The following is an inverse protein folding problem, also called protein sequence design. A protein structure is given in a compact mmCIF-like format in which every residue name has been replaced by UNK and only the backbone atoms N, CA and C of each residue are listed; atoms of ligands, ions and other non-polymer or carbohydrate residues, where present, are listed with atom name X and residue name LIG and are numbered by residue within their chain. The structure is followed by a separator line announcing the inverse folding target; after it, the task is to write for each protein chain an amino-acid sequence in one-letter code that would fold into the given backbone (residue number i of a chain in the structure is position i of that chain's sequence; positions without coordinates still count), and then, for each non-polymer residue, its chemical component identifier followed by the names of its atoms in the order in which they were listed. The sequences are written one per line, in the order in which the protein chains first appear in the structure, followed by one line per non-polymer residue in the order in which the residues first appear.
data_IF_793026055722
#
_entry.id   IF_793026055722
#
_cell.length_a   1.000
_cell.length_b   1.000
_cell.length_c   1.000
_cell.angle_alpha   90.00
_cell.angle_beta   90.00
_cell.angle_gamma   90.00
#
_symmetry.space_group_name_H-M   'P 1'
#
loop_
_entity.id
_entity.type
_entity.pdbx_description
1 polymer ?
#
# COMPACT_ATOMS: atom_id res chain seq x y z
N UNK A 1 29.88 18.51 -6.65
CA UNK A 1 29.50 19.00 -7.49
C UNK A 1 30.44 18.63 -8.59
N UNK A 2 30.04 17.30 -9.25
CA UNK A 2 30.00 16.40 -10.20
C UNK A 2 29.16 16.81 -11.33
N UNK A 3 29.28 17.83 -12.20
CA UNK A 3 28.86 18.19 -13.63
C UNK A 3 29.19 16.70 -14.71
N UNK A 4 27.99 16.10 -15.07
CA UNK A 4 27.85 15.50 -16.20
C UNK A 4 27.39 16.03 -17.38
N UNK A 5 28.52 15.93 -18.29
CA UNK A 5 28.10 16.20 -19.52
C UNK A 5 27.97 15.66 -20.22
N UNK A 6 26.76 15.46 -20.65
CA UNK A 6 26.39 14.33 -21.88
C UNK A 6 26.77 14.77 -23.29
N UNK A 7 27.92 14.32 -23.66
CA UNK A 7 27.97 14.57 -25.13
C UNK A 7 27.29 13.66 -25.94
N UNK A 8 26.45 14.19 -26.42
CA UNK A 8 25.17 14.00 -27.53
C UNK A 8 25.93 13.38 -28.91
N UNK A 9 25.88 12.41 -29.25
CA UNK A 9 26.83 11.69 -30.37
C UNK A 9 25.42 11.54 -31.48
N UNK A 10 25.40 12.35 -32.55
CA UNK A 10 24.47 12.49 -33.27
C UNK A 10 25.40 11.43 -34.97
N UNK A 11 24.85 10.06 -34.67
CA UNK A 11 24.98 9.37 -35.33
C UNK A 11 24.01 9.45 -36.68
N UNK A 12 24.89 9.86 -38.23
CA UNK A 12 23.70 9.81 -38.93
C UNK A 12 24.22 8.89 -39.65
N UNK A 13 23.26 7.92 -39.83
CA UNK A 13 23.49 6.80 -40.77
C UNK A 13 22.67 7.31 -41.94
N UNK A 14 23.44 7.82 -43.21
CA UNK A 14 23.04 7.59 -45.24
C UNK A 14 22.39 5.88 -45.44
N UNK A 15 21.36 5.95 -44.95
CA UNK A 15 20.97 4.68 -46.47
C UNK A 15 19.45 5.59 -47.04
N UNK A 16 19.28 5.35 -48.39
CA UNK A 16 18.56 5.88 -49.50
C UNK A 16 17.22 5.44 -49.06
N UNK A 17 16.61 6.80 -49.73
CA UNK A 17 15.15 6.18 -50.00
C UNK A 17 13.88 6.20 -49.11
N UNK A 18 13.48 7.35 -48.08
CA UNK A 18 12.31 7.01 -47.69
C UNK A 18 12.11 7.55 -46.43
N UNK A 19 12.21 9.18 -46.25
CA UNK A 19 12.72 9.97 -44.64
C UNK A 19 11.28 9.71 -44.04
N UNK A 20 10.83 8.30 -43.28
CA UNK A 20 10.61 8.52 -41.95
C UNK A 20 11.00 8.95 -41.33
N UNK A 21 11.27 9.92 -40.81
CA UNK A 21 12.01 10.36 -39.48
C UNK A 21 10.91 9.73 -38.33
N UNK A 22 11.40 8.45 -37.96
CA UNK A 22 10.82 7.89 -36.64
C UNK A 22 11.58 9.01 -35.37
N UNK A 23 10.80 9.85 -34.95
CA UNK A 23 11.08 10.68 -33.86
C UNK A 23 11.37 10.10 -32.67
N UNK A 24 12.52 9.18 -32.25
CA UNK A 24 12.66 8.94 -31.02
C UNK A 24 12.67 9.98 -29.94
N UNK A 25 11.44 9.58 -29.66
CA UNK A 25 10.54 10.13 -28.29
C UNK A 25 11.92 10.18 -27.19
N UNK A 26 12.58 11.20 -26.81
CA UNK A 26 13.41 10.94 -25.89
C UNK A 26 12.60 11.12 -24.27
N UNK A 27 11.35 12.03 -24.37
CA UNK A 27 9.92 12.04 -23.46
C UNK A 27 10.20 10.47 -22.90
N UNK A 28 9.88 9.79 -23.86
CA UNK A 28 9.57 8.18 -22.90
C UNK A 28 11.26 7.59 -22.20
N UNK A 29 11.98 8.06 -22.35
CA UNK A 29 13.22 7.59 -21.66
C UNK A 29 13.56 8.35 -20.68
N UNK A 30 12.45 9.13 -19.97
CA UNK A 30 12.81 10.12 -18.57
C UNK A 30 11.56 10.11 -17.61
N UNK A 31 10.44 9.29 -18.69
CA UNK A 31 9.45 8.43 -17.71
C UNK A 31 9.35 7.46 -16.61
N UNK A 32 10.07 7.92 -15.46
CA UNK A 32 10.22 6.99 -14.35
C UNK A 32 8.66 6.77 -14.18
N UNK A 33 8.25 5.43 -14.18
CA UNK A 33 6.96 5.23 -13.48
C UNK A 33 7.01 4.99 -12.36
N UNK A 34 6.25 5.94 -11.80
CA UNK A 34 6.26 5.90 -10.66
C UNK A 34 5.40 4.50 -10.03
N UNK A 35 5.97 4.01 -9.48
CA UNK A 35 5.23 2.00 -9.01
C UNK A 35 4.64 2.26 -7.91
N UNK A 36 3.17 2.15 -7.61
CA UNK A 36 2.20 2.08 -6.95
C UNK A 36 3.06 0.64 -5.88
N UNK A 37 3.27 0.93 -4.65
CA UNK A 37 3.40 -0.11 -3.89
C UNK A 37 2.20 -0.72 -3.95
N UNK A 38 2.56 -2.41 -4.03
CA UNK A 38 1.42 -3.28 -3.90
C UNK A 38 0.81 -3.43 -2.93
N UNK A 39 1.96 -3.08 -1.56
CA UNK A 39 1.66 -2.99 0.01
C UNK A 39 0.59 -1.79 0.11
N UNK A 40 0.25 -0.77 -0.86
CA UNK A 40 -0.40 0.38 -0.60
C UNK A 40 -1.96 -0.04 -0.19
N UNK A 41 -2.37 0.64 0.46
CA UNK A 41 -4.36 0.89 0.86
C UNK A 41 -4.73 2.29 0.72
N UNK A 42 -5.61 1.86 -0.32
CA UNK A 42 -6.33 2.77 -0.79
C UNK A 42 -7.84 2.87 -0.02
N UNK A 43 -8.27 4.03 1.32
CA UNK A 43 -9.45 4.26 1.47
C UNK A 43 -9.84 5.35 0.96
N UNK A 44 -12.08 4.98 0.83
CA UNK A 44 -12.38 5.30 -0.25
C UNK A 44 -13.26 6.09 1.46
N UNK A 45 -13.54 7.30 1.64
CA UNK A 45 -14.42 7.96 2.62
C UNK A 45 -15.09 9.35 1.88
N UNK A 46 -16.30 9.21 2.22
CA UNK A 46 -17.65 10.41 2.06
C UNK A 46 -17.20 11.22 2.83
N UNK A 47 -17.24 12.33 3.16
CA UNK A 47 -17.32 13.55 4.14
C UNK A 47 -18.36 14.22 3.91
N UNK A 48 -19.74 14.27 4.16
CA UNK A 48 -20.70 15.03 4.01
C UNK A 48 -21.07 14.75 2.55
N UNK A 49 -21.17 15.47 1.57
CA UNK A 49 -21.48 15.44 -0.38
C UNK A 49 -20.20 14.73 -0.82
N UNK A 50 -18.88 14.86 -0.42
CA UNK A 50 -17.51 14.80 -1.31
C UNK A 50 -16.60 13.71 -0.92
N UNK A 51 -16.41 12.79 -1.98
CA UNK A 51 -15.92 11.74 -1.82
C UNK A 51 -14.36 11.98 -1.72
N UNK A 52 -13.57 11.53 -1.14
CA UNK A 52 -11.99 11.40 -0.83
C UNK A 52 -11.84 9.79 -0.90
N UNK A 53 -10.45 9.82 -1.67
CA UNK A 53 -9.56 9.02 -1.74
C UNK A 53 -8.16 9.14 -0.73
N UNK A 54 -7.62 8.36 0.13
CA UNK A 54 -6.79 8.79 1.13
C UNK A 54 -5.73 7.05 0.48
N UNK A 55 -4.62 7.10 0.13
CA UNK A 55 -3.50 6.25 0.08
C UNK A 55 -2.67 6.01 1.41
N UNK A 56 -2.74 5.01 1.98
CA UNK A 56 -1.85 4.39 3.39
C UNK A 56 -0.85 3.72 3.31
N UNK A 57 0.33 3.66 3.77
CA UNK A 57 1.57 2.96 3.41
C UNK A 57 1.96 2.53 4.86
N UNK A 58 2.30 1.52 5.27
CA UNK A 58 3.14 1.23 6.29
C UNK A 58 4.76 2.38 6.56
N UNK A 59 4.83 3.27 7.91
CA UNK A 59 5.64 3.87 7.70
C UNK A 59 5.12 5.83 7.50
N UNK A 60 4.03 5.46 6.81
CA UNK A 60 2.84 7.02 7.16
C UNK A 60 3.09 7.94 8.23
N UNK A 61 2.83 9.21 8.57
CA UNK A 61 2.79 9.82 9.15
C UNK A 61 1.09 10.24 9.29
N UNK A 62 0.69 9.68 10.52
CA UNK A 62 -0.76 9.82 11.04
C UNK A 62 -0.79 10.91 11.05
N UNK A 63 -0.81 12.17 10.04
CA UNK A 63 -1.74 13.32 10.64
C UNK A 63 -3.09 13.99 10.55
N UNK A 64 -2.89 14.92 11.27
CA UNK A 64 -4.65 15.83 11.24
C UNK A 64 -5.13 16.00 10.18
N UNK A 65 -4.27 15.94 9.17
CA UNK A 65 -4.53 16.05 7.38
C UNK A 65 -5.59 14.72 7.36
N UNK A 66 -4.84 13.48 7.62
CA UNK A 66 -5.03 12.15 6.72
C UNK A 66 -6.31 11.68 7.99
N UNK A 67 -6.49 11.99 9.00
CA UNK A 67 -7.60 11.48 10.13
C UNK A 67 -8.95 12.55 9.67
N UNK A 68 -8.63 13.68 8.83
CA UNK A 68 -9.68 14.34 8.73
C UNK A 68 -10.44 13.47 7.01
N UNK A 69 -9.39 13.38 6.02
CA UNK A 69 -9.63 12.35 5.14
C UNK A 69 -10.31 11.44 5.06
N UNK A 70 -9.54 10.64 6.24
CA UNK A 70 -10.47 8.92 6.43
C UNK A 70 -11.85 9.39 7.21
N UNK A 71 -12.04 10.40 7.95
CA UNK A 71 -12.81 10.79 8.44
C UNK A 71 -13.16 10.41 9.79
N UNK A 72 -14.19 10.39 10.94
CA UNK A 72 -14.26 10.36 12.23
C UNK A 72 -14.27 8.52 12.22
N UNK A 73 -13.30 8.24 13.41
CA UNK A 73 -13.00 6.96 13.90
C UNK A 73 -14.17 6.25 14.68
N UNK A 74 -14.71 5.31 14.48
CA UNK A 74 -15.52 4.58 15.71
C UNK A 74 -15.32 4.77 17.23
N UNK A 75 -13.97 4.81 17.19
CA UNK A 75 -12.98 4.75 18.69
C UNK A 75 -11.61 5.26 18.41
N UNK A 76 -11.18 5.85 19.43
CA UNK A 76 -9.73 6.02 19.56
C UNK A 76 -9.16 5.60 20.88
N UNK A 77 -7.98 4.28 21.12
CA UNK A 77 -7.55 3.92 22.30
C UNK A 77 -5.64 4.36 22.52
N UNK A 78 -5.52 4.74 23.25
CA UNK A 78 -3.93 5.07 23.38
C UNK A 78 -3.72 4.30 24.55
N UNK A 79 -2.35 3.38 24.01
CA UNK A 79 -1.95 2.22 25.43
C UNK A 79 -0.62 2.42 25.32
N UNK A 80 0.25 2.18 26.13
CA UNK A 80 1.81 1.79 26.14
C UNK A 80 2.19 1.29 25.13
N UNK A 81 2.94 1.26 24.02
CA UNK A 81 3.65 0.44 23.41
C UNK A 81 4.24 -0.89 23.78
N UNK A 82 3.74 -1.52 22.94
CA UNK A 82 4.64 -2.79 23.42
C UNK A 82 5.84 -3.56 22.28
N UNK A 83 5.47 -2.91 21.48
CA UNK A 83 6.65 -3.38 20.40
C UNK A 83 7.73 -1.96 20.27
N UNK A 84 7.08 -0.99 19.96
CA UNK A 84 7.87 0.71 20.30
C UNK A 84 7.95 1.11 21.49
N UNK A 85 9.24 2.48 21.58
CA UNK A 85 8.75 3.02 22.52
C UNK A 85 7.59 4.34 22.21
N UNK A 86 7.75 4.47 23.81
CA UNK A 86 6.33 5.51 23.70
C UNK A 86 4.71 4.64 23.74
N UNK A 87 4.00 5.20 23.08
CA UNK A 87 2.40 5.08 23.16
C UNK A 87 2.29 4.44 22.02
N UNK A 88 1.44 3.62 21.79
CA UNK A 88 -0.02 3.48 20.75
C UNK A 88 -0.76 4.07 20.77
N UNK A 89 -1.26 4.70 19.45
CA UNK A 89 -2.78 4.94 19.01
C UNK A 89 -3.41 3.96 18.07
N UNK A 90 -4.52 3.91 18.22
CA UNK A 90 -5.25 2.84 17.33
C UNK A 90 -6.80 3.72 17.19
N UNK A 91 -6.24 3.45 15.80
CA UNK A 91 -8.10 4.51 15.16
C UNK A 91 -8.98 3.54 14.07
N UNK A 92 -10.26 2.69 15.46
CA UNK A 92 -10.96 1.80 14.54
C UNK A 92 -12.14 2.45 13.97
N UNK A 93 -11.81 2.09 12.53
CA UNK A 93 -13.32 2.15 12.13
C UNK A 93 -14.25 1.35 11.61
N UNK A 94 -15.01 1.37 10.34
CA UNK A 94 -16.27 0.27 10.35
C UNK A 94 -15.10 -1.05 9.40
N UNK A 95 -14.74 -0.51 8.62
CA UNK A 95 -13.90 -1.64 7.66
C UNK A 95 -12.45 -1.90 8.12
N UNK A 96 -11.93 -1.06 8.80
CA UNK A 96 -10.52 -0.98 9.05
C UNK A 96 -9.69 -0.26 10.25
N UNK A 97 -9.01 -0.99 10.69
CA UNK A 97 -8.27 -0.09 12.01
C UNK A 97 -6.86 0.01 11.48
N UNK A 98 -6.39 0.99 12.35
CA UNK A 98 -5.09 1.78 12.05
C UNK A 98 -4.44 1.82 13.83
N UNK A 99 -3.18 1.01 13.23
CA UNK A 99 -2.14 1.18 14.83
C UNK A 99 -1.25 1.94 14.27
N UNK A 100 -0.68 3.03 15.44
CA UNK A 100 0.70 4.05 15.44
C UNK A 100 1.04 3.60 16.13
N UNK A 101 2.38 4.04 16.19
CA UNK A 101 3.13 4.19 17.75
C UNK A 101 3.74 5.45 17.54
N UNK A 102 4.87 6.22 18.31
CA UNK A 102 5.37 7.53 18.61
C UNK A 102 6.65 7.42 17.84
N UNK A 103 6.66 8.13 16.92
CA UNK A 103 8.03 8.29 16.83
C UNK A 103 8.27 9.65 16.30
N UNK A 104 9.10 10.25 18.01
CA UNK A 104 9.40 11.57 18.63
C UNK A 104 7.95 12.17 18.33
N UNK A 105 7.83 13.30 17.82
CA UNK A 105 6.26 14.05 17.57
C UNK A 105 5.21 13.18 16.96
N UNK A 106 5.28 12.07 15.57
CA UNK A 106 4.76 11.67 14.79
C UNK A 106 3.96 10.48 15.62
N UNK A 107 3.13 10.05 15.18
CA UNK A 107 2.57 8.91 14.96
C UNK A 107 2.40 8.11 13.50
N UNK A 108 3.39 7.17 13.60
CA UNK A 108 3.63 6.47 13.07
C UNK A 108 2.79 5.29 12.22
N UNK A 109 2.22 5.04 11.57
CA UNK A 109 1.57 3.60 10.58
C UNK A 109 2.48 2.31 10.64
N UNK A 110 1.65 1.62 11.68
CA UNK A 110 2.80 0.49 11.55
C UNK A 110 1.71 -0.88 11.04
N UNK A 111 0.76 -0.78 11.51
CA UNK A 111 -0.11 -2.00 10.90
C UNK A 111 -1.73 -1.74 10.71
N UNK A 112 -2.26 -1.89 9.66
CA UNK A 112 -3.62 -1.99 8.80
C UNK A 112 -4.30 -3.26 9.28
N UNK A 113 -5.30 -2.91 9.68
CA UNK A 113 -6.14 -4.50 9.51
C UNK A 113 -7.47 -4.16 9.39
N UNK A 114 -7.72 -5.01 8.16
CA UNK A 114 -9.26 -5.00 7.06
C UNK A 114 -10.10 -6.19 7.56
N UNK A 115 -11.32 -5.92 8.09
CA UNK A 115 -12.40 -6.51 8.33
C UNK A 115 -13.24 -6.79 7.99
N UNK A 116 -13.76 -6.65 6.71
CA UNK A 116 -14.99 -6.56 5.98
C UNK A 116 -13.87 -6.19 4.42
N UNK A 117 -15.38 -7.09 3.74
CA UNK A 117 -14.59 -7.10 2.17
C UNK A 117 -15.22 -5.62 1.35
N UNK A 118 -15.38 -4.74 2.53
CA UNK A 118 -15.11 -3.45 1.77
C UNK A 118 -13.89 -2.45 0.92
N UNK A 119 -12.56 -3.01 2.06
CA UNK A 119 -11.55 -2.65 1.53
C UNK A 119 -11.18 -3.76 0.73
N UNK A 120 -9.90 -3.56 -0.36
CA UNK A 120 -9.17 -4.55 -0.97
C UNK A 120 -7.54 -4.03 -0.98
N UNK A 121 -6.90 -4.90 -1.08
CA UNK A 121 -5.71 -4.75 -1.70
C UNK A 121 -4.74 -4.21 -3.07
N UNK A 122 -3.68 -3.32 -2.95
CA UNK A 122 -3.93 -3.14 -4.61
C UNK A 122 -4.09 -4.41 -5.48
N UNK A 123 -3.79 -5.66 -5.13
CA UNK A 123 -3.96 -6.37 -6.08
C UNK A 123 -5.59 -7.38 -6.14
N UNK A 124 -6.42 -6.63 -5.12
CA UNK A 124 -7.78 -7.22 -5.49
C UNK A 124 -8.07 -7.84 -3.92
N UNK A 125 -7.44 -8.61 -3.34
CA UNK A 125 -7.48 -9.39 -2.26
C UNK A 125 -8.46 -8.61 -1.11
N UNK A 126 -9.43 -9.17 -0.46
CA UNK A 126 -10.23 -8.47 0.65
C UNK A 126 -10.79 -9.88 1.56
N UNK A 127 -11.38 -9.19 2.54
CA UNK A 127 -11.68 -10.47 3.90
C UNK A 127 -13.16 -11.03 2.58
N UNK A 128 -13.27 -12.50 3.22
CA UNK A 128 -14.27 -13.44 2.34
C UNK A 128 -13.71 -13.93 1.26
N UNK A 129 -12.30 -13.93 0.87
CA UNK A 129 -12.24 -14.58 -0.25
C UNK A 129 -11.50 -15.62 0.58
N UNK A 130 -11.58 -17.28 -0.18
CA UNK A 130 -10.82 -17.89 -0.17
C UNK A 130 -9.30 -17.94 0.18
N UNK A 131 -8.78 -19.09 0.50
CA UNK A 131 -7.13 -19.13 0.55
C UNK A 131 -6.80 -19.55 -0.83
N UNK A 132 -7.22 -19.94 -1.79
CA UNK A 132 -7.17 -20.73 -3.11
C UNK A 132 -7.16 -19.53 -3.77
N UNK A 133 -7.95 -18.66 -4.06
CA UNK A 133 -8.23 -17.15 -4.46
C UNK A 133 -6.90 -16.56 -4.16
N UNK A 134 -6.63 -16.25 -2.67
CA UNK A 134 -5.22 -15.66 -2.61
C UNK A 134 -4.21 -16.25 -2.61
N UNK A 135 -4.14 -17.61 -3.07
CA UNK A 135 -2.92 -18.02 -3.28
C UNK A 135 -2.32 -17.77 -4.89
N UNK A 136 -3.17 -18.15 -5.85
CA UNK A 136 -3.71 -17.71 -7.08
C UNK A 136 -2.88 -15.74 -7.56
N UNK A 137 -3.71 -15.04 -6.40
CA UNK A 137 -3.20 -13.54 -6.74
C UNK A 137 -2.04 -13.16 -6.39
N UNK A 138 -1.70 -14.15 -5.49
CA UNK A 138 -0.05 -13.91 -4.60
C UNK A 138 1.49 -15.31 -4.86
N UNK A 139 0.40 -16.55 -5.30
CA UNK A 139 1.65 -17.35 -5.24
C UNK A 139 1.58 -18.13 -3.89
N UNK A 140 2.57 -19.13 -3.39
CA UNK A 140 2.53 -19.80 -2.24
C UNK A 140 2.81 -18.65 -0.84
N UNK A 141 2.42 -18.45 -0.03
CA UNK A 141 2.95 -18.01 1.35
C UNK A 141 3.51 -18.50 2.09
N UNK A 142 4.23 -18.03 3.05
CA UNK A 142 4.76 -18.81 4.38
C UNK A 142 3.40 -18.86 5.52
N UNK A 143 3.36 -20.49 5.72
CA UNK A 143 1.76 -20.55 6.83
C UNK A 143 2.55 -20.75 8.25
N UNK A 144 1.96 -19.51 8.97
CA UNK A 144 2.24 -19.77 10.85
C UNK A 144 0.64 -20.02 11.28
N UNK A 145 0.43 -21.32 11.63
CA UNK A 145 -0.59 -21.65 11.71
C UNK A 145 -1.90 -21.24 11.35
N UNK A 146 -2.96 -20.57 11.75
CA UNK A 146 -4.27 -20.42 10.94
C UNK A 146 -4.11 -18.39 10.02
N UNK A 147 -2.99 -18.43 10.10
CA UNK A 147 -2.14 -17.17 9.44
C UNK A 147 -1.19 -17.25 7.88
N UNK A 148 -1.47 -17.27 6.79
CA UNK A 148 -0.66 -17.22 5.84
C UNK A 148 -0.03 -16.08 5.28
N UNK A 149 1.29 -15.73 5.56
CA UNK A 149 2.40 -14.64 5.46
C UNK A 149 2.83 -14.14 4.13
N UNK A 150 2.84 -13.10 3.59
CA UNK A 150 3.85 -12.80 2.11
C UNK A 150 4.12 -11.15 2.44
N UNK A 151 5.55 -11.85 1.74
CA UNK A 151 6.70 -10.45 2.00
C UNK A 151 6.48 -9.61 0.75
N UNK A 152 6.31 -8.42 0.49
CA UNK A 152 6.40 -7.72 -0.65
C UNK A 152 6.67 -6.06 -0.31
N UNK A 153 7.68 -6.14 -0.69
CA UNK A 153 8.32 -4.65 -0.79
C UNK A 153 8.77 -3.93 0.38
N UNK A 154 9.36 -5.34 1.23
CA UNK A 154 9.98 -5.35 2.95
C UNK A 154 8.43 -4.86 3.37
N UNK A 155 7.27 -5.30 3.47
CA UNK A 155 6.07 -4.81 4.49
C UNK A 155 5.56 -6.59 3.70
N UNK A 156 4.88 -6.90 5.31
CA UNK A 156 4.23 -8.43 5.22
C UNK A 156 2.81 -7.88 4.83
N UNK A 157 2.32 -8.80 3.89
CA UNK A 157 0.53 -9.23 4.18
C UNK A 157 -0.19 -10.54 4.77
N UNK A 158 -0.44 -10.47 5.69
CA UNK A 158 -0.70 -11.41 6.27
C UNK A 158 -2.64 -11.91 6.29
N UNK A 159 -2.66 -12.86 5.71
CA UNK A 159 -3.99 -13.57 5.69
C UNK A 159 -4.39 -14.40 6.64
N UNK A 160 -5.44 -14.27 7.82
CA UNK A 160 -5.74 -14.75 9.03
C UNK A 160 -7.05 -15.85 7.97
N UNK A 161 -7.07 -16.77 8.15
CA UNK A 161 -8.08 -17.91 7.51
C UNK A 161 -9.10 -18.89 8.54
N UNK A 162 -10.40 -19.19 8.47
CA UNK A 162 -10.97 -19.98 9.08
C UNK A 162 -10.93 -21.12 8.23
N UNK A 163 -10.53 -22.05 8.94
CA UNK A 163 -9.36 -23.83 8.24
C UNK A 163 -11.22 -24.32 7.82
N UNK A 164 -12.54 -24.39 8.85
CA UNK A 164 -13.42 -25.04 7.99
C UNK A 164 -14.18 -24.56 6.83
N UNK A 165 -13.82 -23.31 6.59
CA UNK A 165 -14.52 -22.99 5.36
C UNK A 165 -13.74 -22.37 4.13
N UNK A 166 -12.39 -22.26 4.59
CA UNK A 166 -11.38 -21.72 4.17
C UNK A 166 -10.98 -20.31 3.49
N UNK A 167 -12.08 -19.70 4.23
CA UNK A 167 -12.43 -18.16 4.00
C UNK A 167 -11.45 -17.02 5.20
N UNK A 168 -11.20 -16.46 4.44
CA UNK A 168 -9.95 -14.94 4.97
C UNK A 168 -11.01 -14.33 5.75
N UNK A 169 -10.65 -14.20 7.42
CA UNK A 169 -11.24 -13.27 8.09
C UNK A 169 -10.47 -12.43 8.44
N UNK A 170 -9.22 -12.14 8.26
CA UNK A 170 -8.96 -10.82 8.38
C UNK A 170 -7.36 -10.50 7.91
N UNK A 171 -7.49 -9.17 7.37
CA UNK A 171 -6.17 -9.12 6.31
C UNK A 171 -5.19 -7.80 7.38
N UNK A 172 -3.88 -8.49 7.41
CA UNK A 172 -3.02 -7.65 8.27
C UNK A 172 -1.72 -7.30 7.47
N UNK A 173 -1.80 -5.82 7.48
CA UNK A 173 -0.42 -5.23 6.65
C UNK A 173 0.58 -4.64 7.39
N UNK A 174 1.52 -4.83 7.66
CA UNK A 174 2.32 -4.86 8.64
C UNK A 174 4.21 -4.80 8.21
#
# INVERSE_FOLDING_TARGET
MKKFIATLALGTILVGSTTQIQAFNLFNLFSKEETIPQTQITINSTIGDEATSTNLNIGDIISEATLLALGTPISTMNAPSCHFEGNDTIYTYTDYTLYTYKEGNDDKLYLIELTTPSIQTQKGAKVGMSMDEITNMYGEGTMYGLLTSYEIDGVSIDFSFDPETNMVTLIEIL
#
